data_IF_717866761166
#
_entry.id   IF_717866761166
#
_cell.length_a   1.000
_cell.length_b   1.000
_cell.length_c   1.000
_cell.angle_alpha   90.00
_cell.angle_beta   90.00
_cell.angle_gamma   90.00
#
_symmetry.space_group_name_H-M   'P 1'
#
loop_
_entity.id
_entity.type
_entity.pdbx_description
1 polymer ?
#
# COMPACT_ATOMS: atom_id res chain seq x y z
N UNK A 1 -25.51 2.20 -33.92
CA UNK A 1 -24.44 1.41 -33.96
C UNK A 1 -23.15 1.10 -34.06
N UNK A 2 -22.43 1.96 -33.62
CA UNK A 2 -20.66 2.47 -33.75
C UNK A 2 -19.92 2.57 -32.64
N UNK A 3 -20.49 2.22 -31.63
CA UNK A 3 -20.10 1.96 -30.52
C UNK A 3 -19.23 0.93 -29.75
N UNK A 4 -19.47 -0.29 -30.40
CA UNK A 4 -18.97 -1.73 -29.76
C UNK A 4 -17.57 -2.26 -30.76
N UNK A 5 -17.06 -1.74 -31.75
CA UNK A 5 -15.84 -1.27 -32.49
C UNK A 5 -14.66 -1.08 -32.15
N UNK A 6 -14.74 -0.02 -30.73
CA UNK A 6 -13.78 0.90 -30.70
C UNK A 6 -13.02 0.10 -29.50
N UNK A 7 -14.03 -1.01 -29.01
CA UNK A 7 -13.02 -1.70 -28.09
C UNK A 7 -11.97 -3.42 -28.34
N UNK A 8 -11.95 -2.91 -29.56
CA UNK A 8 -11.41 -4.36 -30.43
C UNK A 8 -10.22 -4.24 -30.57
N UNK A 9 -9.43 -2.75 -30.51
CA UNK A 9 -7.94 -2.87 -31.43
C UNK A 9 -7.13 -3.06 -30.14
N UNK A 10 -6.15 -3.86 -29.93
CA UNK A 10 -5.35 -4.07 -29.15
C UNK A 10 -4.34 -2.81 -28.80
N UNK A 11 -3.93 -2.33 -29.98
CA UNK A 11 -2.96 -0.75 -29.63
C UNK A 11 -3.63 -0.05 -29.00
N UNK A 12 -4.72 0.69 -29.24
CA UNK A 12 -5.80 1.43 -28.60
C UNK A 12 -5.69 1.46 -27.46
N UNK A 13 -5.95 0.40 -26.37
CA UNK A 13 -6.14 -0.58 -25.86
C UNK A 13 -5.10 -0.23 -25.17
N UNK A 14 -3.64 -0.29 -25.38
CA UNK A 14 -2.34 -0.36 -25.20
C UNK A 14 -1.99 0.86 -24.85
N UNK A 15 -2.35 1.85 -25.44
CA UNK A 15 -2.23 3.83 -25.70
C UNK A 15 -3.32 4.11 -24.44
N UNK A 16 -4.03 3.82 -24.41
CA UNK A 16 -4.97 4.10 -23.54
C UNK A 16 -4.65 3.88 -22.38
N UNK A 17 -4.59 2.83 -21.86
CA UNK A 17 -3.95 2.29 -20.39
C UNK A 17 -2.32 2.84 -20.29
N UNK A 18 -1.33 2.91 -21.56
CA UNK A 18 -0.04 4.21 -20.93
C UNK A 18 -0.30 5.17 -20.32
N UNK A 19 -1.58 5.91 -21.44
CA UNK A 19 -1.67 7.67 -20.95
C UNK A 19 -2.62 7.28 -19.87
N UNK A 20 -3.81 6.56 -19.10
CA UNK A 20 -4.13 6.42 -17.94
C UNK A 20 -3.25 6.24 -16.75
N UNK A 21 -2.10 5.42 -17.01
CA UNK A 21 -1.17 5.37 -16.09
C UNK A 21 -0.20 6.51 -15.50
N UNK A 22 0.18 6.62 -17.21
CA UNK A 22 0.96 8.35 -16.93
C UNK A 22 0.14 9.59 -16.25
N UNK A 23 -1.12 9.67 -16.19
CA UNK A 23 -2.18 10.36 -15.72
C UNK A 23 -1.98 10.52 -13.80
N UNK A 24 -1.52 8.95 -13.78
CA UNK A 24 -1.90 8.29 -11.90
C UNK A 24 0.10 8.73 -11.35
N UNK A 25 0.83 8.64 -12.53
CA UNK A 25 2.01 8.76 -11.61
C UNK A 25 2.91 9.35 -11.79
N UNK A 26 2.58 10.70 -12.94
CA UNK A 26 3.32 11.79 -13.11
C UNK A 26 2.55 12.94 -12.45
N UNK A 27 3.35 14.16 -12.02
CA UNK A 27 2.91 15.26 -11.52
C UNK A 27 2.04 16.20 -13.02
N UNK A 28 1.20 15.92 -13.16
CA UNK A 28 0.74 16.12 -14.66
C UNK A 28 -0.17 17.37 -14.26
N UNK A 29 -0.26 18.31 -13.36
CA UNK A 29 -1.42 19.24 -13.44
C UNK A 29 -1.66 19.89 -14.67
N UNK A 30 -1.84 19.32 -16.18
CA UNK A 30 -2.32 19.59 -16.93
C UNK A 30 -3.34 18.76 -17.63
N UNK A 31 -4.63 19.53 -17.26
CA UNK A 31 -5.94 19.27 -17.86
C UNK A 31 -5.77 19.17 -19.49
N UNK A 32 -6.20 17.60 -19.76
CA UNK A 32 -6.75 17.69 -21.33
C UNK A 32 -7.36 19.23 -21.48
N UNK A 33 -7.04 19.07 -22.51
CA UNK A 33 -7.35 20.44 -23.42
C UNK A 33 -8.24 19.91 -24.61
N UNK A 34 -9.56 20.96 -24.77
CA UNK A 34 -10.65 20.19 -25.55
C UNK A 34 -9.72 19.80 -27.19
N UNK A 35 -8.80 20.57 -27.37
CA UNK A 35 -7.93 20.26 -28.89
C UNK A 35 -7.60 18.90 -28.50
N UNK A 36 -7.34 18.03 -27.35
CA UNK A 36 -6.92 16.71 -27.14
C UNK A 36 -7.96 16.04 -27.38
N UNK A 37 -9.18 16.56 -26.74
CA UNK A 37 -10.01 15.39 -27.34
C UNK A 37 -10.91 15.31 -28.44
N UNK A 38 -10.52 16.46 -29.72
CA UNK A 38 -10.74 16.89 -30.76
C UNK A 38 -9.40 16.06 -31.71
N UNK A 39 -8.37 16.19 -31.50
CA UNK A 39 -7.39 15.05 -32.26
C UNK A 39 -7.64 13.70 -32.08
N UNK A 40 -8.79 12.99 -31.04
CA UNK A 40 -8.79 11.91 -30.42
C UNK A 40 -10.15 11.03 -31.68
N UNK A 41 -11.38 12.54 -31.06
CA UNK A 41 -12.58 12.19 -32.16
C UNK A 41 -12.35 12.26 -33.73
N UNK A 42 -11.15 13.58 -34.18
CA UNK A 42 -10.96 13.24 -35.88
C UNK A 42 -9.87 11.79 -36.10
N UNK A 43 -9.35 11.04 -35.18
CA UNK A 43 -8.85 9.63 -35.85
C UNK A 43 -9.31 9.07 -36.05
N UNK A 44 -10.84 8.76 -35.31
CA UNK A 44 -11.91 7.69 -35.19
C UNK A 44 -13.07 7.93 -36.56
N UNK A 45 -12.51 8.98 -37.37
CA UNK A 45 -13.28 9.34 -38.16
C UNK A 45 -12.77 9.09 -39.37
N UNK A 46 -11.36 8.61 -39.86
CA UNK A 46 -10.43 8.61 -40.88
C UNK A 46 -10.19 7.07 -41.07
N UNK A 47 -11.13 6.56 -42.37
CA UNK A 47 -11.47 5.35 -42.83
C UNK A 47 -10.36 4.77 -43.71
N UNK A 48 -9.45 5.54 -43.85
CA UNK A 48 -8.12 5.31 -44.61
C UNK A 48 -6.98 5.68 -44.01
N UNK A 49 -6.03 4.44 -43.57
CA UNK A 49 -5.19 4.87 -42.81
C UNK A 49 -3.58 5.06 -43.98
N UNK A 50 -3.94 4.91 -45.10
CA UNK A 50 -3.15 5.56 -46.32
C UNK A 50 -2.90 6.94 -46.94
N UNK A 51 -3.38 7.38 -46.22
CA UNK A 51 -3.25 9.42 -46.12
C UNK A 51 -2.14 9.97 -45.52
N UNK A 52 -1.70 10.72 -46.51
CA UNK A 52 -0.42 11.92 -45.68
C UNK A 52 -0.16 12.30 -44.26
N UNK A 53 -1.87 12.39 -43.84
CA UNK A 53 -2.21 12.80 -42.44
C UNK A 53 -1.80 11.62 -41.49
N UNK A 54 -2.01 9.98 -42.08
CA UNK A 54 -1.77 9.38 -41.13
C UNK A 54 -0.68 9.01 -40.72
N UNK A 55 0.65 9.37 -41.80
CA UNK A 55 2.20 9.30 -41.82
C UNK A 55 2.67 10.46 -40.35
N UNK A 56 1.94 11.78 -40.88
CA UNK A 56 2.57 12.62 -39.84
C UNK A 56 1.97 12.52 -38.47
N UNK A 57 0.95 11.78 -37.92
CA UNK A 57 0.53 11.31 -36.95
C UNK A 57 1.34 10.16 -36.71
N UNK A 58 1.36 9.11 -37.26
CA UNK A 58 2.79 8.45 -37.01
C UNK A 58 3.87 9.02 -36.29
N UNK A 59 4.58 10.03 -37.14
CA UNK A 59 5.74 10.44 -36.74
C UNK A 59 5.44 11.36 -35.42
N UNK A 60 3.92 12.35 -34.91
CA UNK A 60 4.14 12.72 -34.05
C UNK A 60 3.42 11.70 -32.26
N UNK A 61 3.51 10.31 -32.98
CA UNK A 61 3.42 9.41 -32.04
C UNK A 61 4.23 8.89 -31.77
N UNK A 62 5.56 8.69 -32.60
CA UNK A 62 6.71 8.24 -32.41
C UNK A 62 7.86 9.39 -31.91
N UNK A 63 7.36 10.37 -31.73
CA UNK A 63 8.30 11.47 -30.98
C UNK A 63 7.68 11.45 -29.35
N UNK A 64 6.24 11.32 -29.49
CA UNK A 64 6.01 10.84 -27.97
C UNK A 64 6.48 9.62 -27.23
N UNK A 65 6.78 8.52 -27.65
CA UNK A 65 7.38 7.58 -27.19
C UNK A 65 8.84 7.80 -27.13
N UNK A 66 9.43 8.67 -28.08
CA UNK A 66 10.40 9.08 -27.87
C UNK A 66 11.10 9.88 -26.33
N UNK A 67 10.02 10.99 -25.66
CA UNK A 67 9.53 11.68 -24.80
C UNK A 67 9.53 10.60 -23.68
N UNK A 68 8.52 9.60 -23.66
CA UNK A 68 8.61 8.65 -22.58
C UNK A 68 9.94 7.73 -22.18
N UNK A 69 10.89 7.75 -23.60
CA UNK A 69 12.47 7.08 -22.86
C UNK A 69 12.98 8.62 -21.96
N UNK A 70 12.70 9.24 -22.40
CA UNK A 70 13.66 10.45 -21.75
C UNK A 70 12.98 10.26 -20.45
N UNK A 71 11.01 10.44 -20.13
CA UNK A 71 10.64 10.54 -18.65
C UNK A 71 11.31 9.34 -17.79
N UNK A 72 11.26 8.21 -18.42
CA UNK A 72 11.97 6.90 -17.82
C UNK A 72 13.23 7.19 -17.72
N UNK A 73 14.03 7.75 -18.04
CA UNK A 73 15.56 8.20 -17.37
C UNK A 73 15.20 9.30 -16.09
N UNK A 74 14.44 10.13 -16.28
CA UNK A 74 14.67 11.48 -15.53
C UNK A 74 14.15 10.49 -13.94
N UNK A 75 13.35 9.72 -14.17
CA UNK A 75 12.25 9.31 -13.04
C UNK A 75 13.37 8.07 -12.39
N UNK A 76 14.24 6.99 -13.47
CA UNK A 76 15.01 6.34 -12.77
C UNK A 76 16.44 7.54 -12.34
N UNK A 77 16.80 8.73 -12.43
CA UNK A 77 17.61 9.49 -11.61
C UNK A 77 17.24 10.09 -10.48
N UNK A 78 15.95 10.28 -10.45
CA UNK A 78 15.35 10.73 -9.29
C UNK A 78 15.36 9.65 -8.04
N UNK A 79 14.75 8.22 -8.51
CA UNK A 79 15.19 7.28 -7.68
C UNK A 79 16.62 6.67 -7.21
N UNK A 80 17.44 7.03 -7.48
CA UNK A 80 18.74 6.82 -7.82
C UNK A 80 19.52 8.11 -6.44
N UNK A 81 18.82 8.89 -6.57
CA UNK A 81 18.98 10.14 -5.88
C UNK A 81 18.22 10.09 -4.55
N UNK A 82 17.08 9.92 -4.43
CA UNK A 82 16.39 9.23 -3.32
C UNK A 82 17.14 7.74 -2.30
N UNK A 83 17.38 6.85 -2.71
CA UNK A 83 17.90 6.11 -2.55
C UNK A 83 19.92 6.40 -1.96
N UNK A 84 20.61 7.24 -2.01
CA UNK A 84 21.83 7.16 -1.96
C UNK A 84 22.53 6.81 -2.83
N UNK A 85 22.78 6.29 -3.92
CA UNK A 85 22.60 5.26 -4.86
C UNK A 85 23.88 5.81 -5.93
N UNK A 86 25.21 6.29 -5.85
CA UNK A 86 26.03 6.88 -6.79
C UNK A 86 26.12 6.62 -7.92
N UNK A 87 25.09 6.86 -9.14
CA UNK A 87 25.58 6.21 -10.05
C UNK A 87 26.96 7.06 -10.78
N UNK A 88 27.88 5.86 -11.11
CA UNK A 88 29.10 6.85 -11.38
C UNK A 88 28.86 6.66 -12.86
N UNK A 89 28.21 7.60 -14.04
CA UNK A 89 28.18 7.50 -15.56
C UNK A 89 29.82 8.02 -15.95
N UNK A 90 29.90 6.66 -16.48
CA UNK A 90 31.21 6.67 -17.28
C UNK A 90 30.93 7.00 -18.68
N UNK A 91 31.05 7.94 -19.38
CA UNK A 91 30.82 8.26 -20.76
C UNK A 91 31.46 7.18 -21.42
N UNK A 92 30.76 5.90 -22.20
CA UNK A 92 31.42 5.26 -22.61
C UNK A 92 31.33 5.80 -24.09
N UNK A 93 32.83 5.75 -24.76
CA UNK A 93 32.48 6.01 -25.88
C UNK A 93 32.29 4.90 -26.99
N UNK A 94 31.56 5.29 -28.36
CA UNK A 94 30.57 4.51 -29.17
C UNK A 94 32.08 3.68 -30.22
N UNK A 95 32.87 2.94 -29.57
CA UNK A 95 34.17 2.40 -30.22
C UNK A 95 34.68 1.37 -28.98
N UNK A 96 33.46 0.09 -29.53
CA UNK A 96 33.66 -1.30 -28.57
C UNK A 96 34.72 -2.01 -29.43
N UNK A 97 34.94 -2.04 -31.19
CA UNK A 97 35.40 -2.27 -31.75
C UNK A 97 37.22 -2.87 -31.77
N UNK A 98 37.97 -1.68 -30.91
CA UNK A 98 39.20 -2.10 -30.90
C UNK A 98 39.86 -2.50 -29.47
N UNK A 99 39.07 -2.88 -29.00
CA UNK A 99 39.60 -3.41 -27.70
C UNK A 99 40.52 -4.58 -27.40
N UNK A 100 41.11 -5.60 -28.28
CA UNK A 100 41.61 -6.79 -27.83
C UNK A 100 42.76 -6.69 -28.25
N UNK A 101 43.89 -5.06 -28.46
CA UNK A 101 45.13 -5.63 -28.46
C UNK A 101 45.95 -4.61 -27.49
N UNK A 102 45.96 -4.67 -26.47
CA UNK A 102 46.94 -4.04 -25.72
C UNK A 102 47.11 -4.83 -23.84
N UNK A 103 48.08 -4.84 -23.51
CA UNK A 103 48.49 -5.30 -22.63
C UNK A 103 48.55 -4.63 -21.23
N UNK A 104 46.92 -4.86 -20.77
CA UNK A 104 46.57 -3.96 -19.66
C UNK A 104 45.97 -4.35 -18.76
N UNK A 105 47.24 -4.36 -17.59
CA UNK A 105 47.08 -5.80 -16.51
C UNK A 105 46.39 -6.08 -16.09
N UNK A 106 46.42 -7.30 -15.50
CA UNK A 106 45.31 -7.84 -14.96
C UNK A 106 44.70 -7.88 -14.14
N UNK A 107 44.65 -6.51 -13.19
CA UNK A 107 44.35 -5.61 -12.49
C UNK A 107 42.91 -4.85 -12.90
N UNK A 108 42.85 -4.73 -13.87
CA UNK A 108 41.88 -4.09 -14.96
C UNK A 108 40.57 -4.93 -15.69
N UNK A 109 41.60 -5.78 -15.86
CA UNK A 109 40.45 -7.45 -16.23
C UNK A 109 39.56 -7.86 -14.93
N UNK A 110 40.02 -7.76 -14.04
CA UNK A 110 39.47 -8.22 -12.43
C UNK A 110 38.33 -7.67 -12.08
N UNK A 111 38.68 -5.78 -12.27
CA UNK A 111 38.04 -4.84 -12.16
C UNK A 111 36.72 -4.89 -12.84
N UNK A 112 36.78 -5.14 -14.29
CA UNK A 112 35.90 -5.66 -15.37
C UNK A 112 35.08 -6.49 -14.57
N UNK A 113 35.06 -7.58 -14.63
CA UNK A 113 34.60 -8.71 -14.43
C UNK A 113 33.79 -8.12 -13.16
N UNK A 114 34.05 -7.84 -11.90
CA UNK A 114 33.51 -7.27 -10.77
C UNK A 114 32.20 -6.15 -11.30
N UNK A 115 32.72 -5.44 -11.95
CA UNK A 115 31.58 -4.30 -12.91
C UNK A 115 30.71 -5.23 -13.32
N UNK A 116 30.80 -6.24 -14.32
CA UNK A 116 29.66 -7.07 -14.96
C UNK A 116 28.70 -8.04 -13.98
N UNK A 117 29.78 -8.51 -13.11
CA UNK A 117 28.95 -9.45 -12.07
C UNK A 117 27.62 -7.99 -10.95
N UNK A 118 28.44 -7.10 -10.75
CA UNK A 118 27.20 -6.24 -10.22
C UNK A 118 26.75 -5.76 -11.05
N UNK A 119 26.77 -5.36 -12.23
CA UNK A 119 25.64 -5.38 -13.60
C UNK A 119 24.86 -5.87 -13.54
N UNK A 120 25.01 -7.40 -13.50
CA UNK A 120 24.17 -7.97 -13.74
C UNK A 120 23.27 -8.47 -12.35
N UNK A 121 23.73 -8.53 -10.97
CA UNK A 121 23.26 -8.47 -9.84
C UNK A 121 21.92 -6.78 -9.72
N UNK A 122 22.59 -5.87 -10.27
CA UNK A 122 21.26 -4.90 -10.41
C UNK A 122 20.35 -4.97 -11.22
N UNK A 123 20.63 -5.96 -12.61
CA UNK A 123 19.64 -6.09 -13.06
C UNK A 123 18.79 -7.44 -12.73
N UNK A 124 19.09 -8.26 -12.21
CA UNK A 124 18.51 -8.98 -11.72
C UNK A 124 17.57 -8.58 -10.31
N UNK A 125 18.18 -7.76 -9.39
CA UNK A 125 17.19 -7.07 -8.93
C UNK A 125 16.31 -6.03 -9.17
N UNK A 126 16.46 -5.70 -10.65
CA UNK A 126 15.63 -4.72 -11.05
C UNK A 126 14.50 -5.24 -11.72
N UNK A 127 14.77 -6.62 -12.40
CA UNK A 127 13.66 -7.53 -13.06
C UNK A 127 13.02 -7.99 -12.04
N UNK A 128 13.51 -8.30 -10.45
CA UNK A 128 12.35 -8.77 -9.60
C UNK A 128 11.46 -7.59 -9.07
N UNK A 129 11.98 -6.58 -8.71
CA UNK A 129 11.73 -5.61 -8.65
C UNK A 129 10.24 -4.90 -9.33
N UNK A 130 10.43 -4.78 -10.78
CA UNK A 130 9.54 -4.49 -11.91
C UNK A 130 8.34 -5.92 -11.52
N UNK A 131 8.67 -6.60 -11.79
CA UNK A 131 8.03 -8.16 -11.69
C UNK A 131 6.82 -7.99 -10.54
N UNK A 132 7.45 -7.81 -9.49
CA UNK A 132 6.52 -7.62 -8.10
C UNK A 132 6.00 -6.44 -7.98
N UNK A 133 6.48 -5.30 -8.80
CA UNK A 133 5.69 -3.97 -8.59
C UNK A 133 4.72 -4.27 -10.02
N UNK A 134 4.37 -5.00 -10.88
CA UNK A 134 3.44 -5.40 -11.92
C UNK A 134 2.73 -5.96 -11.31
N UNK A 135 3.07 -7.17 -10.28
CA UNK A 135 2.25 -8.38 -9.41
C UNK A 135 1.32 -7.39 -8.57
N UNK A 136 1.69 -6.38 -7.68
CA UNK A 136 1.16 -5.91 -7.03
C UNK A 136 0.29 -4.67 -8.08
N UNK A 137 0.31 -4.18 -9.10
CA UNK A 137 0.03 -2.74 -9.73
C UNK A 137 -1.38 -3.86 -10.48
N UNK A 138 -1.16 -5.17 -10.84
CA UNK A 138 -2.33 -5.67 -11.60
C UNK A 138 -3.54 -6.29 -10.51
N UNK A 139 -2.50 -7.01 -9.38
CA UNK A 139 -3.51 -6.96 -7.93
C UNK A 139 -4.98 -5.79 -8.02
N UNK A 140 -3.58 -4.57 -7.54
CA UNK A 140 -4.47 -3.46 -7.68
C UNK A 140 -5.81 -3.02 -8.98
N UNK A 141 -5.11 -3.37 -9.87
CA UNK A 141 -6.07 -2.68 -11.00
C UNK A 141 -7.30 -4.13 -11.23
N UNK A 142 -7.04 -5.07 -10.71
CA UNK A 142 -8.28 -6.26 -10.86
C UNK A 142 -9.17 -6.32 -9.46
N UNK A 143 -8.64 -5.48 -8.43
CA UNK A 143 -9.56 -5.49 -6.93
C UNK A 143 -10.42 -3.86 -7.34
N UNK A 144 -9.56 -3.24 -7.85
CA UNK A 144 -10.34 -1.96 -8.12
C UNK A 144 -11.43 -1.68 -9.17
N UNK A 145 -11.29 -2.24 -9.94
CA UNK A 145 -12.66 -2.61 -11.07
C UNK A 145 -13.26 -3.42 -10.35
N UNK A 146 -13.43 -4.37 -9.30
CA UNK A 146 -14.17 -5.52 -8.90
C UNK A 146 -14.79 -5.31 -7.51
N UNK A 147 -14.41 -4.18 -6.71
CA UNK A 147 -15.05 -3.54 -5.38
C UNK A 147 -16.24 -3.67 -5.08
N UNK A 148 -17.00 -5.15 -5.01
CA UNK A 148 -18.37 -5.54 -4.94
C UNK A 148 -18.37 -5.54 -3.44
N UNK A 149 -19.08 -4.61 -2.58
CA UNK A 149 -19.22 -5.32 -1.09
C UNK A 149 -20.12 -6.41 -1.19
N UNK A 150 -20.91 -7.09 -1.93
CA UNK A 150 -21.22 -8.75 -2.35
C UNK A 150 -19.88 -9.79 -1.91
N UNK A 151 -18.88 -9.36 -2.73
CA UNK A 151 -17.16 -10.40 -2.27
C UNK A 151 -17.36 -10.57 -0.98
N UNK A 152 -17.79 -9.60 0.45
CA UNK A 152 -18.06 -10.24 1.62
C UNK A 152 -18.55 -11.24 1.91
N UNK A 153 -19.09 -12.46 1.05
CA UNK A 153 -20.23 -13.58 1.41
C UNK A 153 -19.61 -14.04 3.45
N UNK A 154 -20.23 -13.36 3.84
CA UNK A 154 -20.68 -13.99 4.76
C UNK A 154 -20.77 -15.20 5.06
N UNK A 155 -19.81 -16.42 5.55
CA UNK A 155 -20.49 -17.78 5.86
C UNK A 155 -21.75 -17.59 6.85
N UNK A 156 -22.92 -18.32 6.18
CA UNK A 156 -23.67 -18.62 7.52
C UNK A 156 -23.62 -18.02 8.92
N UNK A 157 -24.07 -17.13 9.18
CA UNK A 157 -23.47 -16.17 10.35
C UNK A 157 -24.17 -16.59 11.48
N UNK A 158 -23.64 -17.34 12.60
CA UNK A 158 -24.08 -17.33 13.84
C UNK A 158 -24.56 -16.40 14.07
N UNK A 159 -25.97 -15.89 14.11
CA UNK A 159 -26.66 -15.10 14.35
C UNK A 159 -26.37 -13.98 15.85
N UNK A 160 -25.49 -15.21 16.83
CA UNK A 160 -24.99 -14.96 18.18
C UNK A 160 -23.90 -14.16 18.08
N UNK A 161 -23.68 -14.15 16.98
CA UNK A 161 -21.97 -13.33 16.85
C UNK A 161 -22.57 -12.07 16.42
N UNK A 162 -23.60 -11.38 16.12
CA UNK A 162 -24.05 -10.26 15.24
C UNK A 162 -24.74 -9.58 16.75
N UNK A 163 -24.94 -10.19 17.72
CA UNK A 163 -25.44 -9.72 19.15
C UNK A 163 -24.55 -9.05 19.98
N UNK A 164 -23.57 -9.86 19.53
CA UNK A 164 -22.30 -9.26 20.80
C UNK A 164 -21.60 -8.03 20.62
N UNK A 165 -21.65 -7.06 21.74
CA UNK A 165 -21.04 -5.67 21.24
C UNK A 165 -19.69 -5.54 20.97
N UNK A 166 -18.96 -4.86 20.60
CA UNK A 166 -17.55 -3.96 20.97
C UNK A 166 -17.81 -3.66 21.92
N UNK A 167 -16.86 -4.00 23.03
CA UNK A 167 -16.26 -3.09 24.16
C UNK A 167 -14.96 -2.77 24.67
N UNK A 168 -15.02 -1.93 24.95
CA UNK A 168 -13.14 -1.29 25.31
C UNK A 168 -12.88 -2.31 26.42
N UNK A 169 -11.95 -2.50 26.23
CA UNK A 169 -11.01 -4.14 27.41
C UNK A 169 -10.92 -3.06 28.53
N UNK A 170 -10.94 -3.75 29.53
CA UNK A 170 -10.45 -4.00 31.24
C UNK A 170 -9.14 -4.15 30.94
N UNK A 171 -8.49 -3.67 31.87
CA UNK A 171 -6.91 -4.13 32.39
C UNK A 171 -7.27 -5.68 32.71
N UNK A 172 -7.84 -6.29 33.29
CA UNK A 172 -8.22 -7.70 33.26
C UNK A 172 -8.16 -8.21 31.73
N UNK A 173 -8.63 -7.69 30.82
CA UNK A 173 -9.13 -7.93 29.65
C UNK A 173 -7.59 -8.44 28.46
N UNK A 174 -6.71 -7.65 29.25
CA UNK A 174 -5.22 -7.63 28.35
C UNK A 174 -4.60 -8.99 28.82
N UNK A 175 -4.69 -9.77 29.88
CA UNK A 175 -4.31 -10.93 29.55
C UNK A 175 -5.02 -12.43 28.75
N UNK A 176 -6.33 -11.76 28.81
CA UNK A 176 -7.29 -12.27 27.86
C UNK A 176 -7.19 -12.49 26.61
N UNK A 177 -6.97 -11.20 26.04
CA UNK A 177 -6.81 -10.42 24.36
C UNK A 177 -5.06 -11.32 24.13
N UNK A 178 -3.93 -11.69 24.88
CA UNK A 178 -3.01 -12.21 24.66
C UNK A 178 -3.38 -13.76 24.39
N UNK A 179 -3.59 -14.71 25.51
CA UNK A 179 -4.36 -15.79 25.55
C UNK A 179 -5.03 -15.83 24.12
N UNK A 180 -5.83 -15.43 23.69
CA UNK A 180 -6.19 -15.62 22.60
C UNK A 180 -5.95 -15.25 21.15
N UNK A 181 -4.94 -14.24 21.46
CA UNK A 181 -3.96 -14.21 20.15
C UNK A 181 -3.22 -15.51 19.96
N UNK A 182 -2.49 -15.96 21.33
CA UNK A 182 -1.33 -16.81 21.40
C UNK A 182 -1.77 -18.07 21.00
N UNK A 183 -2.71 -18.75 21.62
CA UNK A 183 -3.95 -19.64 21.13
C UNK A 183 -4.72 -19.85 20.13
N UNK A 184 -4.57 -18.54 19.52
CA UNK A 184 -4.99 -18.91 17.91
C UNK A 184 -4.46 -18.75 16.60
N UNK A 185 -4.27 -18.22 15.84
CA UNK A 185 -4.14 -18.76 14.35
C UNK A 185 -2.46 -18.37 14.00
N UNK A 186 -2.12 -17.25 15.25
CA UNK A 186 -0.93 -16.58 15.37
C UNK A 186 0.52 -17.57 15.72
N UNK A 187 0.64 -18.41 15.16
CA UNK A 187 1.60 -19.67 15.21
C UNK A 187 3.33 -19.23 15.22
N UNK A 188 3.25 -18.12 14.05
CA UNK A 188 4.41 -17.43 13.66
C UNK A 188 4.64 -15.98 13.70
N UNK A 189 3.86 -15.52 14.65
CA UNK A 189 3.63 -14.06 14.54
C UNK A 189 3.95 -13.41 16.39
N UNK A 190 5.08 -12.78 16.09
CA UNK A 190 5.23 -12.42 18.13
C UNK A 190 4.04 -11.82 18.54
N UNK A 191 3.38 -11.96 19.39
CA UNK A 191 2.05 -11.72 20.48
C UNK A 191 2.76 -10.57 21.58
N UNK A 192 2.61 -9.49 21.64
CA UNK A 192 3.44 -8.54 22.51
C UNK A 192 2.36 -9.11 24.10
N UNK A 193 3.61 -9.32 24.80
CA UNK A 193 2.58 -9.89 26.55
C UNK A 193 1.64 -8.84 27.24
N UNK A 194 1.15 -9.06 28.61
CA UNK A 194 0.55 -8.18 28.92
C UNK A 194 1.48 -7.03 29.96
N UNK A 195 2.90 -7.52 29.68
CA UNK A 195 4.78 -6.89 30.31
C UNK A 195 4.03 -5.50 29.43
N UNK A 196 3.90 -5.28 28.08
CA UNK A 196 3.95 -4.45 27.06
C UNK A 196 2.68 -3.92 27.23
N UNK A 197 1.79 -4.54 26.85
CA UNK A 197 0.38 -4.03 26.73
C UNK A 197 -0.45 -3.57 27.86
N UNK A 198 0.35 -3.74 29.46
CA UNK A 198 -0.49 -2.95 30.28
C UNK A 198 -0.37 -2.03 30.29
N UNK A 199 0.91 -1.46 30.49
CA UNK A 199 1.83 -0.13 30.64
C UNK A 199 1.31 0.73 29.51
N UNK A 200 0.56 0.27 28.34
CA UNK A 200 -0.03 0.87 27.48
C UNK A 200 -1.70 1.04 27.68
N UNK A 201 -2.44 -0.02 27.75
CA UNK A 201 -3.83 0.62 28.84
C UNK A 201 -3.63 1.74 29.52
N UNK A 202 -2.98 1.13 30.71
CA UNK A 202 -2.77 2.79 31.63
C UNK A 202 -2.30 3.98 31.17
N UNK A 203 -1.82 4.46 29.68
CA UNK A 203 -1.33 5.22 29.46
C UNK A 203 -2.77 5.63 28.40
N UNK A 204 -3.71 5.06 28.11
CA UNK A 204 -4.49 5.33 26.89
C UNK A 204 -5.79 4.12 27.33
N UNK A 205 -6.46 4.01 28.47
CA UNK A 205 -7.96 3.15 28.22
C UNK A 205 -8.37 2.66 26.81
N UNK A 206 -8.75 3.76 26.12
CA UNK A 206 -9.48 3.62 24.89
C UNK A 206 -8.70 2.70 23.53
N UNK A 207 -7.35 2.01 23.64
CA UNK A 207 -6.94 1.74 22.73
C UNK A 207 -6.92 -0.06 22.42
N UNK A 208 -7.55 -0.14 23.21
CA UNK A 208 -7.91 -1.88 23.46
C UNK A 208 -9.48 -1.97 23.42
N UNK A 209 -9.79 -2.61 22.41
CA UNK A 209 -11.32 -3.11 22.11
C UNK A 209 -11.60 -4.60 21.86
N UNK A 210 -12.24 -5.36 22.89
CA UNK A 210 -12.78 -6.64 21.98
C UNK A 210 -14.47 -7.18 22.33
N UNK A 211 -14.54 -7.92 21.52
CA UNK A 211 -15.72 -8.77 21.70
C UNK A 211 -15.42 -10.22 22.69
N UNK A 212 -16.43 -10.47 23.52
CA UNK A 212 -16.70 -11.29 24.77
C UNK A 212 -17.59 -12.18 24.30
N UNK A 213 -17.33 -13.33 24.87
CA UNK A 213 -19.08 -14.54 24.57
C UNK A 213 -19.03 -14.47 26.21
N UNK A 214 -20.53 -15.43 25.78
CA UNK A 214 -21.46 -15.27 27.35
C UNK A 214 -20.70 -15.84 28.80
N UNK A 215 -19.19 -16.46 28.14
CA UNK A 215 -18.23 -16.88 29.50
C UNK A 215 -17.62 -15.65 29.67
N UNK A 216 -17.85 -14.95 29.00
CA UNK A 216 -16.34 -13.61 29.08
C UNK A 216 -15.09 -13.99 29.08
N UNK A 217 -15.10 -14.97 27.76
CA UNK A 217 -14.02 -14.93 27.16
C UNK A 217 -13.56 -14.21 25.59
N UNK A 218 -12.53 -13.41 25.56
CA UNK A 218 -12.15 -12.64 24.27
C UNK A 218 -12.37 -13.96 23.30
N UNK A 219 -13.24 -13.29 22.20
CA UNK A 219 -13.55 -13.57 20.61
C UNK A 219 -13.17 -13.57 19.88
N UNK A 220 -12.87 -12.24 19.77
CA UNK A 220 -12.33 -10.88 18.74
C UNK A 220 -11.88 -9.80 19.98
N UNK A 221 -10.66 -9.15 18.71
CA UNK A 221 -10.03 -8.15 19.60
C UNK A 221 -9.05 -7.26 18.54
N UNK A 222 -9.37 -6.06 18.76
CA UNK A 222 -8.59 -5.06 17.72
C UNK A 222 -8.31 -3.52 18.46
N UNK A 223 -6.54 -3.42 18.61
CA UNK A 223 -5.63 -2.71 19.21
C UNK A 223 -5.42 -1.37 18.46
N UNK A 224 -5.71 0.20 19.10
CA UNK A 224 -5.75 0.77 17.93
C UNK A 224 -4.73 2.10 19.09
N UNK A 225 -3.51 2.17 18.63
CA UNK A 225 -2.76 2.94 19.17
C UNK A 225 -2.05 4.26 18.83
N UNK A 226 -2.90 5.51 19.66
CA UNK A 226 -2.49 6.49 19.32
C UNK A 226 -0.58 7.10 18.85
N UNK A 227 -0.08 6.74 18.10
CA UNK A 227 1.69 6.83 18.24
C UNK A 227 1.65 8.54 18.41
N UNK A 228 2.99 8.92 19.11
CA UNK A 228 3.17 9.90 18.63
C UNK A 228 3.84 9.89 16.97
N UNK A 229 4.43 10.92 16.87
CA UNK A 229 4.90 10.79 15.11
C UNK A 229 6.14 10.21 15.11
N UNK A 230 6.59 10.51 16.64
CA UNK A 230 8.70 9.73 16.39
C UNK A 230 8.41 8.42 16.47
N UNK A 231 7.46 8.02 17.35
CA UNK A 231 7.29 6.51 17.52
C UNK A 231 6.89 5.42 15.64
N UNK A 232 6.00 6.70 15.43
CA UNK A 232 4.86 6.04 14.40
C UNK A 232 5.90 5.86 13.07
N UNK A 233 7.16 6.96 12.85
CA UNK A 233 8.32 6.36 11.89
C UNK A 233 9.26 5.39 12.41
N UNK A 234 9.50 5.30 13.86
CA UNK A 234 10.44 4.82 14.12
C UNK A 234 9.61 3.14 13.81
N UNK A 235 8.50 2.69 14.03
CA UNK A 235 7.84 1.42 13.50
C UNK A 235 7.82 1.77 11.96
N UNK A 236 7.74 2.39 11.26
CA UNK A 236 7.01 2.56 9.77
C UNK A 236 8.07 2.05 8.95
N UNK A 237 9.51 2.72 9.64
CA UNK A 237 10.87 2.26 9.21
C UNK A 237 11.35 1.15 9.37
N UNK A 238 10.49 0.37 10.17
CA UNK A 238 11.46 -0.99 10.77
C UNK A 238 13.03 -0.63 12.07
N UNK A 239 12.65 0.70 12.35
CA UNK A 239 13.85 0.69 13.07
C UNK A 239 13.38 0.18 15.04
N UNK A 240 11.89 0.23 15.11
CA UNK A 240 11.84 -0.54 16.18
C UNK A 240 10.93 -1.62 15.55
N UNK A 241 10.70 -2.98 16.23
CA UNK A 241 9.13 -3.55 15.97
C UNK A 241 8.49 -2.84 17.65
N UNK A 242 6.85 -4.27 17.13
CA UNK A 242 6.01 -3.69 18.23
C UNK A 242 6.57 -3.77 19.70
N UNK A 243 7.30 -4.73 19.58
CA UNK A 243 7.69 -4.78 21.19
C UNK A 243 8.94 -3.50 21.87
N UNK A 244 9.01 -3.02 21.07
CA UNK A 244 9.84 -1.45 21.31
C UNK A 244 8.91 -0.46 21.03
N UNK A 245 7.45 -0.14 20.92
CA UNK A 245 7.03 0.48 21.59
C UNK A 245 6.64 1.09 22.70
N UNK A 246 6.85 2.14 23.56
CA UNK A 246 6.92 2.03 24.73
C UNK A 246 5.36 2.80 25.15
N UNK A 247 5.20 2.79 26.88
CA UNK A 247 3.78 3.74 26.52
C UNK A 247 4.12 5.29 26.69
N UNK A 248 5.43 5.88 26.92
CA UNK A 248 5.10 7.14 26.76
C UNK A 248 5.32 7.93 25.08
N UNK A 249 5.21 6.49 24.30
CA UNK A 249 4.77 6.74 22.73
C UNK A 249 3.92 6.70 22.58
N UNK A 250 2.54 6.84 23.20
CA UNK A 250 1.23 6.60 23.12
C UNK A 250 0.41 7.92 24.03
N UNK A 251 -0.26 8.77 22.81
CA UNK A 251 -0.62 9.86 23.32
C UNK A 251 -1.81 9.60 24.19
N UNK A 252 -1.76 10.53 25.56
CA UNK A 252 -2.53 10.48 26.42
C UNK A 252 -4.64 10.48 25.70
N UNK A 253 -5.62 9.70 26.34
CA UNK A 253 -7.18 10.61 26.31
C UNK A 253 -7.17 12.13 25.92
N UNK A 254 -6.82 12.99 26.60
CA UNK A 254 -6.56 14.56 26.67
C UNK A 254 -6.37 15.04 25.23
N UNK A 255 -5.12 14.07 24.52
CA UNK A 255 -4.11 14.55 23.49
C UNK A 255 -5.28 14.46 21.71
N UNK A 256 -6.35 13.78 22.16
CA UNK A 256 -7.11 13.23 20.77
C UNK A 256 -7.23 14.66 19.67
N UNK A 257 -6.86 15.72 20.08
CA UNK A 257 -6.86 16.49 18.95
C UNK A 257 -5.55 16.59 18.37
N UNK A 258 -4.69 16.23 19.15
CA UNK A 258 -3.38 16.34 18.30
C UNK A 258 -2.60 14.84 17.67
N UNK A 259 -3.32 14.21 17.39
CA UNK A 259 -2.97 12.35 17.25
C UNK A 259 -3.44 12.57 15.61
N UNK A 260 -2.12 13.02 15.04
CA UNK A 260 -2.33 12.49 13.59
C UNK A 260 -1.48 10.81 12.66
N UNK A 261 -1.66 9.98 14.12
CA UNK A 261 -0.49 8.74 13.38
C UNK A 261 -1.34 7.67 14.27
N UNK A 262 -2.36 6.85 13.86
CA UNK A 262 -2.90 5.63 14.26
C UNK A 262 -1.84 4.25 14.22
N UNK A 263 -1.45 3.27 14.46
CA UNK A 263 -0.96 2.26 14.64
C UNK A 263 -2.20 1.33 15.09
N UNK A 264 -2.45 0.10 13.67
CA UNK A 264 -3.29 -1.44 14.11
C UNK A 264 -2.53 -2.53 14.46
N UNK A 265 -2.95 -2.40 15.95
CA UNK A 265 -2.02 -3.65 16.44
C UNK A 265 -3.11 -5.20 16.77
N UNK A 266 -2.44 -6.37 16.07
CA UNK A 266 -3.59 -7.90 16.90
C UNK A 266 -4.74 -7.48 16.46
N UNK A 267 -5.33 -7.11 15.42
CA UNK A 267 -6.63 -7.16 15.01
C UNK A 267 -7.18 -8.59 14.47
N UNK A 268 -7.69 -9.25 15.70
CA UNK A 268 -8.07 -10.91 15.55
C UNK A 268 -9.39 -11.51 15.88
N UNK A 269 -9.73 -12.20 14.68
CA UNK A 269 -11.58 -12.18 14.84
C UNK A 269 -11.73 -13.76 14.83
N UNK A 270 -11.94 -14.37 15.49
CA UNK A 270 -12.31 -16.22 15.18
C UNK A 270 -13.38 -16.18 13.74
N UNK A 271 -13.84 -15.01 13.32
CA UNK A 271 -15.07 -15.61 12.25
C UNK A 271 -14.63 -13.95 11.55
N UNK A 272 -15.22 -14.30 10.13
CA UNK A 272 -15.29 -13.10 9.52
C UNK A 272 -17.09 -12.04 9.91
N UNK A 273 -17.30 -12.52 10.41
CA UNK A 273 -18.68 -11.45 11.23
C UNK A 273 -18.11 -10.63 12.06
N UNK A 274 -17.32 -11.36 12.85
CA UNK A 274 -17.12 -10.09 14.02
C UNK A 274 -15.98 -9.34 12.99
N UNK A 275 -15.38 -9.83 12.44
CA UNK A 275 -14.02 -8.65 11.43
C UNK A 275 -15.39 -7.77 11.04
N UNK A 276 -16.48 -7.45 10.58
CA UNK A 276 -16.87 -7.21 9.47
C UNK A 276 -17.97 -6.02 10.79
N UNK A 277 -17.77 -6.56 11.99
CA UNK A 277 -18.26 -5.95 13.09
C UNK A 277 -17.46 -4.61 13.39
N UNK A 278 -16.07 -4.68 13.31
CA UNK A 278 -14.88 -3.99 13.82
C UNK A 278 -14.61 -2.88 12.53
N UNK A 279 -14.71 -3.69 11.42
CA UNK A 279 -14.61 -2.49 10.00
C UNK A 279 -15.57 -1.75 10.38
N UNK A 280 -16.53 -1.71 10.35
CA UNK A 280 -17.99 -1.16 9.98
C UNK A 280 -18.08 -0.18 11.53
N UNK A 281 -17.75 -0.68 13.15
CA UNK A 281 -17.58 0.30 14.07
C UNK A 281 -16.39 1.27 13.49
N UNK A 282 -15.56 1.06 13.10
CA UNK A 282 -13.91 1.37 13.07
C UNK A 282 -13.98 2.97 12.79
N UNK A 283 -14.83 3.89 12.75
CA UNK A 283 -14.79 5.27 12.67
C UNK A 283 -15.09 5.89 13.82
N UNK A 284 -15.94 5.12 14.57
CA UNK A 284 -16.58 5.38 16.27
C UNK A 284 -15.50 5.10 17.25
N UNK A 285 -14.80 3.91 16.60
CA UNK A 285 -13.73 3.39 17.67
C UNK A 285 -12.35 4.62 17.57
N UNK A 286 -11.65 5.16 16.40
CA UNK A 286 -11.36 5.99 16.62
C UNK A 286 -11.76 7.36 16.77
N UNK A 287 -12.90 7.74 16.61
CA UNK A 287 -13.77 8.66 17.45
C UNK A 287 -13.17 9.09 18.73
N UNK A 288 -12.82 8.30 19.20
CA UNK A 288 -12.79 7.65 21.29
C UNK A 288 -11.01 8.27 21.32
N UNK A 289 -9.95 8.11 20.29
CA UNK A 289 -8.68 8.76 20.60
C UNK A 289 -7.89 9.05 19.45
N UNK A 290 -8.90 9.87 18.70
CA UNK A 290 -8.12 10.53 17.67
C UNK A 290 -9.64 11.65 16.71
N UNK A 291 -8.98 12.86 16.76
CA UNK A 291 -10.04 13.93 15.77
C UNK A 291 -10.32 13.39 14.37
N UNK A 292 -11.67 12.40 13.98
CA UNK A 292 -11.69 11.68 12.50
C UNK A 292 -11.75 13.14 11.33
N UNK A 293 -12.13 14.41 12.00
CA UNK A 293 -11.90 15.44 11.09
C UNK A 293 -11.03 15.65 10.80
N UNK A 294 -9.49 15.41 11.28
CA UNK A 294 -8.56 16.06 10.35
C UNK A 294 -8.27 15.21 9.60
N UNK A 295 -7.72 16.12 8.39
CA UNK A 295 -7.58 15.14 7.66
C UNK A 295 -5.96 15.17 7.15
N UNK A 296 -4.99 14.69 8.01
CA UNK A 296 -3.67 14.37 8.13
C UNK A 296 -3.90 13.02 8.96
N UNK A 297 -4.87 12.81 9.37
CA UNK A 297 -4.95 11.19 10.26
C UNK A 297 -4.39 10.23 8.86
N UNK A 298 -3.26 9.69 9.60
CA UNK A 298 -2.95 8.34 9.09
C UNK A 298 -2.88 7.01 9.79
N UNK A 299 -3.12 6.02 9.59
CA UNK A 299 -3.41 4.56 10.27
C UNK A 299 -1.98 3.79 9.02
N UNK A 300 -1.23 3.48 10.04
CA UNK A 300 -0.44 2.42 9.97
C UNK A 300 -0.86 1.17 10.47
N UNK A 301 -0.09 -0.14 9.69
CA UNK A 301 -0.70 -1.79 10.08
C UNK A 301 0.76 -2.19 9.65
N UNK A 302 1.06 -3.70 10.52
CA UNK A 302 1.53 -4.06 9.69
C UNK A 302 0.20 -5.73 9.17
N UNK A 303 0.95 -6.34 8.21
CA UNK A 303 0.13 -7.36 7.72
C UNK A 303 -0.12 -8.74 8.78
N UNK A 304 1.35 -9.27 9.36
CA UNK A 304 1.62 -10.22 10.13
C UNK A 304 1.45 -11.86 9.46
N UNK A 305 0.59 -12.23 8.55
CA UNK A 305 0.20 -13.28 7.58
C UNK A 305 -0.30 -12.33 6.20
N UNK A 306 -0.50 -13.79 5.27
CA UNK A 306 -1.00 -13.53 4.38
C UNK A 306 -1.86 -12.97 3.99
N UNK A 307 -3.10 -13.62 5.22
CA UNK A 307 -4.39 -12.72 5.39
C UNK A 307 -4.55 -11.69 5.53
N UNK A 308 -3.33 -11.48 6.08
CA UNK A 308 -3.85 -9.79 6.82
C UNK A 308 -3.49 -9.05 5.92
N UNK A 309 -2.34 -8.82 5.48
CA UNK A 309 -2.15 -8.61 3.67
C UNK A 309 -2.94 -8.65 3.06
N UNK A 310 -3.75 -9.58 2.87
CA UNK A 310 -4.52 -9.77 1.48
C UNK A 310 -6.00 -8.78 2.15
N UNK A 311 -6.19 -8.73 3.45
CA UNK A 311 -7.52 -7.68 3.95
C UNK A 311 -6.89 -6.53 4.20
N UNK A 312 -5.91 -6.19 4.47
CA UNK A 312 -5.26 -4.54 4.20
C UNK A 312 -5.03 -4.03 2.60
N UNK A 313 -4.71 -4.74 1.64
CA UNK A 313 -5.51 -4.24 0.44
C UNK A 313 -6.82 -4.12 0.05
N UNK A 314 -7.38 -5.22 0.82
CA UNK A 314 -9.09 -5.20 0.13
C UNK A 314 -9.31 -3.77 0.84
N UNK A 315 -8.91 -3.77 2.04
CA UNK A 315 -9.28 -1.85 2.75
C UNK A 315 -8.87 -0.75 2.02
N UNK A 316 -7.58 -0.68 1.28
CA UNK A 316 -7.01 0.31 0.53
C UNK A 316 -5.70 0.66 1.05
N UNK A 317 -5.45 0.11 2.17
CA UNK A 317 -3.60 0.72 2.46
C UNK A 317 -2.85 0.67 1.82
N UNK A 318 -1.88 1.04 1.40
CA UNK A 318 -1.09 0.95 0.66
C UNK A 318 0.82 0.48 1.56
N UNK A 319 1.80 -0.19 0.76
CA UNK A 319 2.84 -0.46 1.26
C UNK A 319 3.79 0.73 1.06
N UNK A 320 4.42 0.89 2.27
CA UNK A 320 4.84 1.87 2.30
C UNK A 320 6.44 2.21 2.63
N UNK A 321 6.49 0.86 3.27
CA UNK A 321 8.11 0.25 3.83
C UNK A 321 7.73 -0.87 3.77
N UNK A 322 8.77 -1.37 2.85
CA UNK A 322 8.86 -3.18 2.55
C UNK A 322 9.43 -3.60 3.46
N UNK A 323 9.47 -5.10 3.60
CA UNK A 323 10.05 -6.01 4.78
C UNK A 323 11.30 -5.92 4.06
N UNK A 324 12.08 -6.06 3.04
CA UNK A 324 13.84 -6.14 2.10
C UNK A 324 14.51 -4.93 3.12
N UNK A 325 13.54 -4.09 3.59
CA UNK A 325 14.70 -2.70 4.12
C UNK A 325 14.05 -2.75 5.44
N UNK A 326 13.43 -3.66 6.39
CA UNK A 326 13.09 -3.14 7.53
C UNK A 326 13.41 -4.57 8.28
N UNK A 327 13.61 -4.06 9.57
CA UNK A 327 14.62 -5.19 10.31
C UNK A 327 13.75 -6.13 10.89
N UNK A 328 12.39 -6.11 10.69
CA UNK A 328 11.57 -7.39 11.10
C UNK A 328 10.66 -7.96 10.18
N UNK A 329 11.08 -7.76 8.93
CA UNK A 329 10.88 -8.63 7.81
C UNK A 329 9.79 -8.69 7.22
N UNK A 330 8.92 -7.25 8.05
CA UNK A 330 7.11 -7.79 7.40
C UNK A 330 7.15 -6.23 6.97
N UNK A 331 6.26 -6.07 5.85
CA UNK A 331 5.72 -5.09 5.11
C UNK A 331 4.93 -3.92 6.12
N UNK A 332 4.42 -2.81 5.78
CA UNK A 332 3.78 -1.57 6.76
C UNK A 332 3.27 -0.85 6.06
N UNK A 333 2.26 -0.49 6.23
CA UNK A 333 1.14 -0.45 5.36
C UNK A 333 0.21 0.78 5.73
N UNK A 334 -0.01 1.70 5.18
CA UNK A 334 -0.69 2.84 5.58
C UNK A 334 -2.10 3.18 4.79
N UNK A 335 -2.96 3.92 5.58
CA UNK A 335 -4.03 4.32 4.41
C UNK A 335 -4.45 6.00 5.23
N UNK A 336 -4.72 6.72 4.48
CA UNK A 336 -4.64 8.13 4.91
C UNK A 336 -6.38 8.23 4.97
N UNK A 337 -6.65 8.64 6.32
CA UNK A 337 -8.11 8.63 6.39
C UNK A 337 -9.18 8.63 5.77
N UNK A 338 -8.62 10.05 5.32
CA UNK A 338 -9.35 10.90 3.67
C UNK A 338 -9.54 9.73 2.77
N UNK A 339 -8.86 9.18 2.39
CA UNK A 339 -8.78 7.85 1.24
C UNK A 339 -9.44 6.44 1.54
N UNK A 340 -10.06 6.32 3.21
CA UNK A 340 -10.79 5.62 3.76
C UNK A 340 -12.30 5.68 2.95
N UNK A 341 -12.40 5.22 1.94
CA UNK A 341 -13.87 5.42 1.05
C UNK A 341 -15.07 4.66 1.63
N UNK A 342 -14.22 3.14 1.85
CA UNK A 342 -15.20 2.29 2.73
C UNK A 342 -15.61 3.21 4.38
N UNK A 343 -15.51 3.52 5.00
CA UNK A 343 -15.94 3.83 5.91
C UNK A 343 -17.22 4.87 5.88
N UNK A 344 -16.80 5.79 4.92
CA UNK A 344 -17.56 6.55 4.66
C UNK A 344 -18.97 6.15 4.19
N UNK A 345 -19.40 4.92 3.19
CA UNK A 345 -20.30 4.68 2.86
C UNK A 345 -21.22 3.76 3.87
N UNK A 346 -20.48 2.89 4.44
CA UNK A 346 -20.92 2.43 5.61
C UNK A 346 -21.57 3.42 6.87
N UNK A 347 -21.46 4.10 7.09
CA UNK A 347 -22.21 5.46 8.26
C UNK A 347 -23.68 5.83 7.38
N UNK A 348 -23.67 5.71 6.00
CA UNK A 348 -25.07 5.97 5.60
C UNK A 348 -26.19 5.33 5.59
N UNK A 349 -26.09 4.24 5.89
CA UNK A 349 -27.26 2.88 6.45
C UNK A 349 -27.58 2.96 7.91
N UNK A 350 -26.97 3.18 8.75
CA UNK A 350 -26.98 2.26 9.93
C UNK A 350 -27.68 3.35 11.22
N UNK A 351 -27.99 4.98 10.79
CA UNK A 351 -28.80 6.00 11.36
C UNK A 351 -30.25 6.18 10.85
N UNK A 352 -30.58 5.57 10.12
CA UNK A 352 -31.85 5.41 9.71
C UNK A 352 -33.43 4.23 10.14
N UNK A 353 -32.64 3.91 10.71
CA UNK A 353 -33.78 2.67 11.50
C UNK A 353 -33.39 2.51 13.24
#
# INVERSE_FOLDING_TARGET
>A
MAADTILANPFLIRLWKNLWLLSQYGDLNRSFTSQDYDIIARYNQVDDHSSANGEEFLKKILRADTQIKFFKRRTLDKLCKTLSLKVSYYNLPNSWKSFEESQVGHKTFRDCQLLVARRKSIQKLDKALIFRINKHAKKKAEYMLHFDASEFNVPTTNFEDLKREIQIATEEDIEKIYDFARNGRYKNCPVNGPVIKVPWWRQNPFIFYVIKDNQDKVIANINILPLTEESYFKIRNGVIDERGIKHTDLHQPNDKYNVSYLYIEGFNCMTTALMSKFIFSFLQLIDRIADISNPNLVIGAIGGTDEGEELMTKLGFEIVSFAEVRQDSLDFYELPLNKAIWLRNSSIKFFNT
#
